data_IF_625203057940
#
_entry.id   IF_625203057940
#
_cell.length_a   1.000
_cell.length_b   1.000
_cell.length_c   1.000
_cell.angle_alpha   90.00
_cell.angle_beta   90.00
_cell.angle_gamma   90.00
#
_symmetry.space_group_name_H-M   'P 1'
#
loop_
_entity.id
_entity.type
_entity.pdbx_description
1 polymer ?
#
# COMPACT_ATOMS: atom_id res chain seq x y z
N UNK A 1 -5.54 8.34 22.95
CA UNK A 1 -5.69 8.80 21.48
C UNK A 1 -3.97 9.01 20.70
N UNK A 2 -3.58 8.20 19.78
CA UNK A 2 -2.22 8.67 18.92
C UNK A 2 -2.34 10.16 18.68
N UNK A 3 -1.50 11.51 18.87
CA UNK A 3 -1.31 12.52 17.90
C UNK A 3 -1.04 12.49 17.10
N UNK A 4 -1.78 13.07 15.76
CA UNK A 4 -1.45 13.13 14.95
C UNK A 4 -0.47 14.75 14.71
N UNK A 5 0.80 14.31 14.14
CA UNK A 5 1.73 15.88 14.14
C UNK A 5 1.97 16.16 12.67
N UNK A 6 1.66 17.54 12.83
CA UNK A 6 1.90 18.52 10.93
C UNK A 6 3.21 18.32 10.91
N UNK A 7 3.62 18.77 9.60
CA UNK A 7 4.76 19.75 9.01
C UNK A 7 5.58 20.31 10.51
N UNK A 8 5.01 21.18 10.84
CA UNK A 8 5.56 22.47 11.95
C UNK A 8 6.20 21.96 13.18
N UNK A 9 5.51 20.58 13.43
CA UNK A 9 6.15 19.75 15.08
C UNK A 9 7.48 19.57 14.22
N UNK A 10 7.66 18.33 13.28
CA UNK A 10 8.97 18.48 12.54
C UNK A 10 9.84 19.25 13.01
N UNK A 11 9.67 20.59 12.58
CA UNK A 11 10.12 22.04 12.43
C UNK A 11 11.51 21.94 14.06
N UNK A 12 10.80 21.64 15.16
CA UNK A 12 11.44 21.87 16.38
C UNK A 12 11.84 20.46 17.42
N UNK A 13 12.18 20.26 18.64
CA UNK A 13 12.43 19.38 18.98
C UNK A 13 11.42 19.19 19.75
N UNK A 14 10.93 17.17 19.27
CA UNK A 14 10.27 16.41 20.00
C UNK A 14 9.83 16.71 21.75
N UNK A 15 8.39 17.57 22.06
CA UNK A 15 8.36 18.07 22.84
C UNK A 15 7.73 16.62 23.68
N UNK A 16 8.21 16.31 24.80
CA UNK A 16 7.41 15.46 25.69
C UNK A 16 7.79 15.84 27.57
N UNK A 17 6.63 15.81 28.43
CA UNK A 17 6.54 16.41 29.76
C UNK A 17 7.50 15.52 30.79
N UNK A 18 8.40 15.30 30.55
CA UNK A 18 9.36 14.50 31.87
C UNK A 18 10.59 14.84 31.62
N UNK A 19 10.89 15.84 32.81
CA UNK A 19 11.89 16.71 33.63
C UNK A 19 13.14 16.10 33.90
N UNK A 20 13.40 15.02 33.79
CA UNK A 20 14.82 14.79 34.27
C UNK A 20 15.83 14.46 32.82
N UNK A 21 14.99 13.47 31.85
CA UNK A 21 15.49 13.40 30.32
C UNK A 21 15.91 14.60 29.47
N UNK A 22 15.53 16.10 30.13
CA UNK A 22 15.03 16.95 28.69
C UNK A 22 16.50 17.85 28.84
N UNK A 23 17.62 17.69 30.27
CA UNK A 23 18.73 18.14 30.13
C UNK A 23 20.03 17.52 29.09
N UNK A 24 19.49 15.88 29.50
CA UNK A 24 20.20 15.15 28.79
C UNK A 24 19.89 15.39 26.96
N UNK A 25 19.12 15.37 27.02
CA UNK A 25 18.36 15.63 25.78
C UNK A 25 18.72 16.69 25.21
N UNK A 26 18.62 18.00 25.22
CA UNK A 26 19.23 19.05 25.26
C UNK A 26 20.71 19.04 24.97
N UNK A 27 21.47 18.77 25.47
CA UNK A 27 22.87 18.78 25.64
C UNK A 27 23.36 17.87 24.60
N UNK A 28 22.76 16.71 24.15
CA UNK A 28 22.86 16.02 23.09
C UNK A 28 22.50 16.66 21.75
N UNK A 29 21.27 17.40 21.99
CA UNK A 29 21.27 17.91 20.23
C UNK A 29 22.03 19.39 20.33
N UNK A 30 22.19 19.57 21.44
CA UNK A 30 23.40 20.78 21.13
C UNK A 30 24.75 20.63 20.67
N UNK A 31 25.21 18.98 20.56
CA UNK A 31 26.26 18.33 20.58
C UNK A 31 26.34 17.85 18.94
N UNK A 32 25.08 17.53 18.82
CA UNK A 32 24.62 17.22 17.26
C UNK A 32 24.42 18.19 16.37
N UNK A 33 24.01 19.97 17.07
CA UNK A 33 24.28 21.07 15.90
C UNK A 33 25.47 21.04 15.86
N UNK A 34 26.06 21.45 16.90
CA UNK A 34 27.67 21.36 16.58
C UNK A 34 28.20 20.99 15.69
N UNK A 35 27.54 19.44 15.45
CA UNK A 35 28.45 18.39 14.35
C UNK A 35 27.80 18.03 13.13
N UNK A 36 26.60 18.49 13.22
CA UNK A 36 25.77 17.97 11.90
C UNK A 36 24.58 18.86 11.37
N UNK A 37 24.59 20.53 12.19
CA UNK A 37 23.35 21.40 11.82
C UNK A 37 22.27 21.01 12.68
N UNK A 38 21.53 22.44 13.15
CA UNK A 38 20.33 21.88 13.43
C UNK A 38 19.21 21.21 12.92
N UNK A 39 19.04 21.33 12.17
CA UNK A 39 18.09 20.26 11.39
C UNK A 39 18.34 18.85 10.99
N UNK A 40 19.63 18.66 11.22
CA UNK A 40 20.04 17.53 11.39
C UNK A 40 19.80 16.76 12.76
N UNK A 41 20.20 17.59 13.77
CA UNK A 41 19.96 17.53 15.42
C UNK A 41 18.24 17.25 15.60
N UNK A 42 17.71 17.73 15.12
CA UNK A 42 15.89 17.99 15.09
C UNK A 42 15.32 16.65 14.63
N UNK A 43 16.06 16.04 13.16
CA UNK A 43 15.58 14.71 12.88
C UNK A 43 16.09 14.13 13.56
N UNK A 44 17.40 13.60 13.78
CA UNK A 44 18.12 12.88 14.83
C UNK A 44 16.83 12.39 15.81
N UNK A 45 16.62 13.61 16.96
CA UNK A 45 15.60 13.64 17.76
C UNK A 45 14.25 12.67 17.83
N UNK A 46 13.96 13.13 16.56
CA UNK A 46 12.50 13.17 16.42
C UNK A 46 12.76 11.40 15.81
N UNK A 47 13.62 10.62 15.88
CA UNK A 47 13.89 9.22 15.01
C UNK A 47 14.16 8.53 16.22
N UNK A 48 15.36 9.16 17.06
CA UNK A 48 15.37 8.30 19.05
C UNK A 48 14.02 8.59 19.54
N UNK A 49 13.75 9.57 19.55
CA UNK A 49 12.98 10.16 20.70
C UNK A 49 11.38 9.46 20.70
N UNK A 50 10.83 9.33 19.58
CA UNK A 50 9.62 9.38 18.92
C UNK A 50 9.36 8.10 17.55
N UNK A 51 10.27 8.00 17.04
CA UNK A 51 9.81 6.59 16.09
C UNK A 51 10.23 5.55 16.04
N UNK A 52 11.65 5.20 16.86
CA UNK A 52 12.05 3.75 17.42
C UNK A 52 10.98 3.52 18.21
N UNK A 53 11.15 4.36 19.73
CA UNK A 53 10.30 3.75 20.22
C UNK A 53 8.89 3.19 20.29
N UNK A 54 8.38 4.21 19.13
CA UNK A 54 7.00 3.85 18.39
C UNK A 54 6.89 2.68 17.86
N UNK A 55 7.95 2.16 16.89
CA UNK A 55 7.81 0.95 16.17
C UNK A 55 8.54 0.01 16.96
N UNK A 56 9.17 0.40 17.82
CA UNK A 56 9.30 -1.05 19.55
C UNK A 56 8.24 -1.20 20.18
N UNK A 57 7.15 -0.28 20.30
CA UNK A 57 5.55 -0.24 20.76
C UNK A 57 4.71 -1.51 19.71
N UNK A 58 4.74 -0.99 18.46
CA UNK A 58 4.12 -1.82 17.62
C UNK A 58 4.36 -3.01 17.41
N UNK A 59 5.89 -3.40 17.70
CA UNK A 59 6.18 -4.69 17.13
C UNK A 59 5.96 -5.54 18.87
N UNK A 60 5.84 -4.86 20.32
CA UNK A 60 5.80 -5.24 21.43
C UNK A 60 3.81 -5.65 20.85
N UNK A 61 3.16 -5.17 19.79
CA UNK A 61 1.80 -5.36 19.82
C UNK A 61 2.11 -6.63 19.51
N UNK A 62 2.63 -6.68 18.31
CA UNK A 62 2.46 -8.41 17.39
C UNK A 62 3.08 -9.33 18.35
N UNK A 63 4.09 -8.87 19.20
CA UNK A 63 4.60 -10.05 19.69
C UNK A 63 3.47 -10.81 20.72
N UNK A 64 3.14 -9.89 20.92
CA UNK A 64 2.08 -10.35 22.41
C UNK A 64 0.93 -10.53 21.95
N UNK A 65 0.45 -10.64 20.67
CA UNK A 65 -0.72 -10.84 19.32
C UNK A 65 -2.20 -10.08 19.64
N UNK A 66 -1.56 -8.52 20.29
CA UNK A 66 -2.43 -7.69 20.94
C UNK A 66 -2.62 -7.00 19.38
N UNK A 67 -3.18 -7.66 18.25
CA UNK A 67 -3.66 -6.66 16.71
C UNK A 67 -5.44 -6.86 17.26
N UNK A 68 -5.45 -5.42 16.87
CA UNK A 68 -6.94 -5.02 16.57
C UNK A 68 -7.34 -3.71 16.30
N UNK A 69 -8.63 -3.60 16.47
CA UNK A 69 -8.94 -2.08 15.79
C UNK A 69 -8.32 -0.90 16.27
N UNK A 70 -8.43 -1.01 17.87
CA UNK A 70 -7.69 0.46 18.43
C UNK A 70 -6.42 0.76 18.47
N UNK A 71 -5.65 -0.85 18.32
CA UNK A 71 -4.10 -0.95 17.94
C UNK A 71 -3.90 -0.45 16.12
N UNK A 72 -4.78 -1.32 15.72
CA UNK A 72 -5.06 -0.53 13.98
C UNK A 72 -5.25 1.02 14.00
N UNK A 73 -6.10 1.89 14.64
CA UNK A 73 -6.11 3.19 14.28
C UNK A 73 -4.96 3.73 15.33
N UNK A 74 -4.14 3.19 16.52
CA UNK A 74 -2.26 3.69 16.85
C UNK A 74 -1.76 3.82 15.47
N UNK A 75 -1.62 2.77 14.88
CA UNK A 75 -1.09 2.17 13.22
C UNK A 75 -1.11 2.81 12.66
N UNK A 76 -2.57 3.14 12.42
CA UNK A 76 -2.34 4.35 10.86
C UNK A 76 -1.80 5.74 11.72
N UNK A 77 -2.34 6.22 12.48
CA UNK A 77 -1.82 7.86 13.56
C UNK A 77 -0.06 7.50 13.06
N UNK A 78 0.34 6.97 13.48
CA UNK A 78 1.86 6.51 13.62
C UNK A 78 2.36 6.32 12.04
N UNK A 79 1.86 5.72 11.60
CA UNK A 79 2.39 5.23 10.21
C UNK A 79 2.12 7.52 9.30
N UNK A 80 0.75 8.21 9.48
CA UNK A 80 0.72 9.18 9.14
C UNK A 80 2.14 9.98 9.53
N UNK A 81 2.27 10.14 10.58
CA UNK A 81 3.38 10.78 11.16
C UNK A 81 4.46 10.22 10.72
N UNK A 82 5.02 8.97 10.36
CA UNK A 82 6.36 8.67 9.35
C UNK A 82 6.30 9.22 8.16
N UNK A 83 5.18 9.05 7.44
CA UNK A 83 4.75 9.87 6.10
C UNK A 83 5.24 11.49 6.15
N UNK A 84 4.41 12.25 7.46
CA UNK A 84 4.78 13.38 7.30
C UNK A 84 6.15 13.88 7.52
N UNK A 85 7.19 13.42 8.05
CA UNK A 85 8.13 13.34 8.64
C UNK A 85 9.32 12.71 7.31
N UNK A 86 8.70 11.96 6.89
CA UNK A 86 9.35 11.67 5.70
C UNK A 86 9.55 12.71 4.49
N UNK A 87 8.48 13.15 4.16
CA UNK A 87 8.16 14.41 3.44
C UNK A 87 8.92 15.42 4.05
N UNK A 88 8.92 15.67 5.06
CA UNK A 88 9.80 16.90 6.11
C UNK A 88 11.43 16.62 5.12
N UNK A 89 11.56 15.65 5.63
CA UNK A 89 13.11 15.37 5.32
C UNK A 89 13.59 15.29 3.74
N UNK A 90 12.65 14.89 2.95
CA UNK A 90 12.78 14.91 1.51
C UNK A 90 12.81 16.84 1.22
N UNK A 91 11.77 17.38 1.76
CA UNK A 91 11.90 19.31 1.59
C UNK A 91 13.21 19.44 2.02
N UNK A 92 14.21 19.24 3.02
CA UNK A 92 15.22 19.41 3.61
C UNK A 92 16.30 19.00 3.04
N UNK A 93 16.33 18.07 2.22
CA UNK A 93 17.45 17.23 1.43
C UNK A 93 18.59 17.44 1.00
N UNK A 94 18.69 18.79 1.15
CA UNK A 94 20.38 19.09 0.72
C UNK A 94 21.49 19.52 1.32
N UNK A 95 20.60 19.10 2.35
CA UNK A 95 21.48 19.28 3.70
C UNK A 95 21.99 17.75 4.78
N UNK A 96 20.95 16.69 4.83
CA UNK A 96 20.74 15.45 5.68
C UNK A 96 21.59 14.37 4.72
N UNK A 97 22.84 14.16 5.27
CA UNK A 97 23.95 13.19 5.26
C UNK A 97 23.34 11.95 6.46
N UNK A 98 22.02 12.30 7.14
CA UNK A 98 21.70 11.37 7.93
C UNK A 98 21.67 10.11 8.25
N UNK A 99 22.58 9.44 8.96
CA UNK A 99 21.82 8.09 9.24
C UNK A 99 20.33 7.65 9.94
N UNK A 100 19.98 8.86 10.16
CA UNK A 100 18.47 8.85 10.46
C UNK A 100 17.24 8.07 8.84
N UNK A 101 18.02 8.48 7.84
CA UNK A 101 17.44 7.41 6.91
C UNK A 101 17.72 5.95 6.53
N UNK A 102 18.77 6.04 7.42
CA UNK A 102 19.49 4.57 7.10
C UNK A 102 19.04 3.66 7.69
N UNK A 103 17.62 3.54 8.77
CA UNK A 103 16.79 2.80 9.46
C UNK A 103 15.38 3.12 9.49
N UNK A 104 15.19 3.73 7.88
CA UNK A 104 13.87 3.61 7.40
C UNK A 104 13.25 1.76 8.05
N UNK A 105 13.88 0.85 7.58
CA UNK A 105 13.85 -0.44 7.75
C UNK A 105 13.03 -0.53 9.73
N UNK A 106 13.71 -0.27 10.54
CA UNK A 106 13.35 -0.70 11.77
C UNK A 106 12.05 0.51 11.94
N UNK A 107 11.75 1.36 11.28
CA UNK A 107 9.86 1.73 11.58
C UNK A 107 9.19 1.00 10.69
N UNK A 108 9.72 0.74 9.47
CA UNK A 108 8.50 0.20 8.48
C UNK A 108 8.12 -1.44 8.86
N UNK A 109 9.20 -2.31 9.10
CA UNK A 109 9.48 -3.71 9.17
C UNK A 109 8.59 -4.20 10.30
N UNK A 110 8.28 -3.41 11.63
CA UNK A 110 7.15 -3.28 13.10
C UNK A 110 5.55 -3.11 12.46
N UNK A 111 5.81 -2.07 11.26
CA UNK A 111 4.45 -2.14 10.87
C UNK A 111 3.79 -2.77 9.53
N UNK A 112 4.77 -3.25 8.73
CA UNK A 112 4.16 -4.85 7.84
C UNK A 112 3.70 -5.90 8.72
N UNK A 113 4.53 -6.18 9.63
CA UNK A 113 4.01 -7.24 10.41
C UNK A 113 2.86 -6.97 11.02
N UNK A 114 2.45 -5.87 11.55
CA UNK A 114 1.20 -5.54 12.32
C UNK A 114 0.58 -5.61 10.71
N UNK A 115 0.53 -5.21 9.96
CA UNK A 115 -0.78 -5.12 8.85
C UNK A 115 -0.85 -7.00 8.50
N UNK A 116 0.26 -7.25 8.49
CA UNK A 116 0.22 -8.75 7.94
C UNK A 116 -0.87 -9.32 8.91
N UNK A 117 -0.49 -9.23 10.35
CA UNK A 117 -1.30 -9.61 11.37
C UNK A 117 -2.90 -9.14 11.30
N UNK A 118 -3.31 -7.89 11.13
CA UNK A 118 -4.17 -7.74 11.01
C UNK A 118 -4.95 -7.96 9.62
N UNK A 119 -4.40 -8.17 9.09
CA UNK A 119 -4.97 -8.31 7.55
C UNK A 119 -5.72 -10.29 8.18
N UNK A 120 -4.50 -11.46 8.48
CA UNK A 120 -5.37 -12.58 8.84
C UNK A 120 -6.22 -12.49 10.09
N UNK A 121 -6.56 -11.33 10.86
CA UNK A 121 -7.27 -11.54 11.97
C UNK A 121 -8.79 -10.87 11.18
N UNK A 122 -8.78 -9.66 10.39
CA UNK A 122 -9.66 -8.98 10.29
C UNK A 122 -10.32 -8.98 8.81
N UNK A 123 -9.07 -8.97 8.08
CA UNK A 123 -9.45 -8.70 6.39
C UNK A 123 -9.30 -10.11 5.62
N UNK A 124 -8.70 -11.00 5.69
CA UNK A 124 -8.77 -12.19 5.55
C UNK A 124 -10.01 -12.69 4.98
N UNK A 125 -10.60 -12.71 4.00
CA UNK A 125 -11.65 -13.54 3.06
C UNK A 125 -11.15 -14.90 2.90
N UNK A 126 -12.66 -15.81 2.97
CA UNK A 126 -12.67 -17.38 2.47
C UNK A 126 -12.05 -17.00 1.02
N UNK A 127 -10.37 -18.47 1.56
CA UNK A 127 -9.66 -18.72 0.37
C UNK A 127 -10.87 -19.23 -0.56
N UNK A 128 -10.78 -18.70 -1.58
CA UNK A 128 -11.44 -19.03 -3.00
C UNK A 128 -10.81 -19.06 -4.38
N UNK A 129 -11.09 -19.58 -5.02
CA UNK A 129 -10.85 -19.09 -6.95
C UNK A 129 -11.56 -18.24 -7.06
N UNK A 130 -11.49 -17.42 -7.93
CA UNK A 130 -11.85 -16.45 -8.50
C UNK A 130 -13.16 -16.42 -8.91
N UNK A 131 -13.35 -17.58 -9.38
CA UNK A 131 -14.88 -18.42 -10.34
C UNK A 131 -15.59 -18.10 -9.26
N UNK A 132 -15.27 -18.56 -8.35
CA UNK A 132 -15.98 -18.60 -7.14
C UNK A 132 -16.64 -17.07 -6.38
N UNK A 133 -16.10 -15.97 -6.86
CA UNK A 133 -16.06 -14.57 -6.55
C UNK A 133 -17.90 -14.42 -6.79
N UNK A 134 -18.36 -13.93 -6.02
CA UNK A 134 -19.48 -12.53 -5.90
C UNK A 134 -19.28 -11.93 -7.15
N UNK A 135 -18.01 -11.39 -7.13
CA UNK A 135 -18.06 -10.43 -8.10
C UNK A 135 -17.19 -10.91 -9.43
N UNK A 136 -17.37 -12.25 -9.95
CA UNK A 136 -16.74 -12.80 -11.26
C UNK A 136 -17.68 -12.69 -11.71
N UNK A 137 -16.99 -12.26 -13.47
CA UNK A 137 -17.46 -11.40 -14.80
C UNK A 137 -18.71 -11.95 -15.21
N UNK A 138 -18.98 -13.36 -15.22
CA UNK A 138 -20.30 -13.99 -15.23
C UNK A 138 -21.41 -13.84 -14.29
N UNK A 139 -21.07 -13.85 -13.11
CA UNK A 139 -21.94 -13.55 -12.16
C UNK A 139 -22.56 -12.09 -11.57
N UNK A 140 -22.05 -11.10 -12.45
CA UNK A 140 -22.45 -9.42 -12.03
C UNK A 140 -23.78 -9.31 -12.73
N UNK A 141 -24.62 -8.51 -11.96
CA UNK A 141 -25.52 -7.91 -12.03
C UNK A 141 -25.47 -7.03 -13.05
N UNK A 142 -26.37 -6.85 -13.97
CA UNK A 142 -26.22 -5.90 -15.34
C UNK A 142 -25.83 -4.70 -15.18
N UNK A 143 -26.17 -4.26 -14.09
CA UNK A 143 -25.90 -2.62 -13.67
C UNK A 143 -23.91 -2.34 -13.46
N UNK A 144 -23.96 -3.48 -12.83
CA UNK A 144 -22.18 -3.67 -11.88
C UNK A 144 -21.77 -3.85 -13.81
N UNK A 145 -22.02 -4.49 -14.45
CA UNK A 145 -21.29 -5.14 -15.80
C UNK A 145 -21.26 -3.45 -16.54
N UNK A 146 -22.62 -3.06 -16.55
CA UNK A 146 -22.40 -1.49 -17.43
C UNK A 146 -21.23 -0.63 -16.57
N UNK A 147 -21.41 -0.23 -15.51
CA UNK A 147 -19.98 0.36 -14.70
C UNK A 147 -18.75 -0.17 -15.12
N UNK A 148 -18.65 -1.16 -15.20
CA UNK A 148 -17.27 -2.05 -15.33
C UNK A 148 -16.72 -1.71 -16.66
N UNK A 149 -17.63 -1.49 -17.95
CA UNK A 149 -17.68 -1.03 -19.14
C UNK A 149 -17.16 0.47 -19.06
N UNK A 150 -18.38 0.98 -18.79
CA UNK A 150 -17.97 2.79 -18.38
C UNK A 150 -16.38 2.83 -17.99
N UNK A 151 -16.29 2.72 -16.97
CA UNK A 151 -14.90 2.59 -16.20
C UNK A 151 -13.76 2.52 -17.36
N UNK A 152 -13.76 1.56 -18.20
CA UNK A 152 -12.79 1.75 -18.69
C UNK A 152 -13.19 2.42 -20.30
N UNK A 153 -14.23 2.76 -20.64
CA UNK A 153 -14.48 4.06 -21.87
C UNK A 153 -13.92 5.59 -20.99
N UNK A 154 -14.53 5.47 -19.66
CA UNK A 154 -13.94 6.88 -18.99
C UNK A 154 -11.96 7.05 -19.02
N UNK A 155 -11.76 5.82 -18.92
CA UNK A 155 -10.31 5.72 -19.38
C UNK A 155 -9.79 5.95 -20.71
N UNK A 156 -10.31 6.25 -21.82
CA UNK A 156 -10.00 6.23 -22.88
C UNK A 156 -9.33 4.64 -23.75
N UNK A 157 -9.90 3.37 -23.03
CA UNK A 157 -9.69 2.19 -22.80
C UNK A 157 -10.40 1.67 -23.88
N UNK A 158 -10.40 0.67 -24.63
CA UNK A 158 -11.26 -0.53 -25.04
C UNK A 158 -11.48 -2.00 -24.27
N UNK A 159 -12.73 -2.29 -23.66
CA UNK A 159 -12.41 -3.07 -22.66
C UNK A 159 -11.89 -4.61 -23.90
N UNK A 160 -12.78 -4.89 -24.81
CA UNK A 160 -11.73 -6.04 -25.85
C UNK A 160 -10.61 -5.84 -26.23
N UNK A 161 -10.04 -4.61 -26.33
CA UNK A 161 -8.69 -4.54 -26.65
C UNK A 161 -7.74 -5.02 -25.61
N UNK A 162 -8.18 -4.70 -24.72
CA UNK A 162 -7.50 -5.38 -23.20
C UNK A 162 -7.18 -6.82 -22.97
N UNK A 163 -8.97 -6.77 -23.28
CA UNK A 163 -8.69 -8.95 -23.01
C UNK A 163 -8.13 -9.22 -23.78
N UNK A 164 -8.35 -8.89 -25.16
CA UNK A 164 -7.27 -9.17 -26.47
C UNK A 164 -6.03 -9.08 -25.58
N UNK A 165 -5.61 -8.10 -25.30
CA UNK A 165 -3.87 -8.03 -25.27
C UNK A 165 -3.65 -9.01 -23.96
N UNK A 166 -4.23 -9.11 -23.14
CA UNK A 166 -4.27 -10.17 -22.28
C UNK A 166 -3.92 -11.39 -22.78
N UNK A 167 -4.54 -12.22 -23.85
CA UNK A 167 -5.21 -13.41 -24.20
C UNK A 167 -3.58 -13.45 -25.53
N UNK A 168 -3.46 -12.07 -26.44
CA UNK A 168 -2.54 -12.32 -27.11
C UNK A 168 -1.15 -11.95 -27.28
N UNK A 169 -0.73 -11.99 -26.33
CA UNK A 169 0.90 -11.79 -26.28
C UNK A 169 1.38 -13.36 -25.94
N UNK A 170 0.88 -14.46 -26.40
CA UNK A 170 1.34 -15.91 -26.77
C UNK A 170 1.97 -15.94 -28.03
N UNK A 171 1.44 -15.08 -29.28
CA UNK A 171 1.69 -15.64 -30.37
C UNK A 171 3.50 -15.01 -30.80
N UNK A 172 4.15 -14.40 -30.17
CA UNK A 172 5.51 -13.91 -30.54
C UNK A 172 6.84 -14.01 -30.38
N UNK A 173 6.57 -14.81 -29.13
CA UNK A 173 7.61 -15.64 -28.69
C UNK A 173 7.45 -17.94 -28.56
N UNK A 174 7.72 -17.57 -29.84
CA UNK A 174 8.13 -18.90 -30.55
C UNK A 174 9.63 -18.75 -31.37
N UNK A 175 10.49 -18.38 -29.64
CA UNK A 175 11.77 -18.82 -30.07
C UNK A 175 11.88 -19.64 -28.78
N UNK A 176 12.01 -21.18 -29.26
CA UNK A 176 12.76 -22.17 -29.06
C UNK A 176 13.44 -22.14 -27.83
N UNK A 177 12.97 -23.04 -27.06
CA UNK A 177 13.87 -23.65 -25.91
C UNK A 177 13.63 -23.59 -24.22
N UNK A 178 12.51 -24.02 -23.68
CA UNK A 178 12.13 -23.99 -22.17
C UNK A 178 11.05 -24.61 -22.49
N UNK A 179 11.38 -26.14 -21.59
CA UNK A 179 10.43 -26.75 -21.32
C UNK A 179 9.43 -26.61 -20.17
N UNK A 180 9.23 -25.40 -19.76
CA UNK A 180 8.39 -24.55 -19.18
C UNK A 180 7.00 -23.68 -19.28
N UNK A 181 6.62 -23.59 -20.32
CA UNK A 181 5.43 -22.36 -21.14
C UNK A 181 4.12 -22.89 -21.41
N UNK A 182 4.02 -24.66 -20.81
CA UNK A 182 2.81 -24.59 -20.82
C UNK A 182 2.00 -24.28 -19.40
N UNK A 183 2.31 -23.33 -18.62
CA UNK A 183 1.57 -22.88 -17.31
C UNK A 183 1.18 -21.26 -17.72
N UNK A 184 2.33 -20.89 -18.75
CA UNK A 184 1.67 -19.24 -19.17
C UNK A 184 0.70 -18.72 -19.85
N UNK A 185 -0.47 -20.01 -20.16
CA UNK A 185 -1.98 -19.23 -20.80
C UNK A 185 -2.87 -19.41 -19.59
N UNK A 186 -3.18 -20.35 -18.84
CA UNK A 186 -3.59 -20.76 -17.87
C UNK A 186 -3.91 -19.51 -16.46
N UNK A 187 -2.81 -19.08 -16.96
CA UNK A 187 -2.33 -17.36 -15.33
C UNK A 187 -2.92 -16.18 -16.49
N UNK A 188 -2.68 -16.53 -17.18
CA UNK A 188 -3.05 -14.53 -17.62
C UNK A 188 -5.04 -15.01 -18.05
N UNK A 189 -4.87 -15.28 -18.23
CA UNK A 189 -7.05 -15.70 -17.71
C UNK A 189 -7.39 -15.64 -16.31
N UNK A 190 -6.90 -16.19 -15.42
CA UNK A 190 -7.16 -16.29 -14.45
C UNK A 190 -6.89 -15.00 -13.49
N UNK A 191 -5.45 -14.16 -14.24
CA UNK A 191 -4.96 -12.72 -13.64
C UNK A 191 -6.23 -11.98 -14.21
N UNK A 192 -6.36 -12.14 -15.38
CA UNK A 192 -7.46 -10.95 -16.06
C UNK A 192 -9.20 -10.86 -15.26
N UNK A 193 -9.00 -12.47 -14.79
CA UNK A 193 -10.38 -12.47 -13.97
C UNK A 193 -10.39 -11.96 -12.60
N UNK A 194 -8.82 -12.28 -11.95
CA UNK A 194 -8.81 -11.50 -10.53
C UNK A 194 -8.74 -10.07 -10.58
N UNK A 195 -8.69 -9.62 -11.91
CA UNK A 195 -8.50 -8.38 -12.15
C UNK A 195 -9.80 -7.64 -12.13
N UNK A 196 -10.44 -8.45 -12.96
CA UNK A 196 -12.25 -8.04 -13.63
C UNK A 196 -12.51 -8.05 -11.96
N UNK A 197 -12.43 -9.35 -11.51
CA UNK A 197 -13.31 -9.30 -10.08
C UNK A 197 -12.82 -7.88 -8.86
N UNK A 198 -11.53 -7.78 -8.75
CA UNK A 198 -11.08 -6.47 -7.93
C UNK A 198 -12.16 -5.25 -8.80
N UNK A 199 -12.12 -4.89 -9.70
CA UNK A 199 -12.83 -3.72 -10.57
C UNK A 199 -14.31 -3.65 -10.18
N UNK A 200 -14.80 -4.95 -10.95
CA UNK A 200 -16.51 -5.13 -10.31
C UNK A 200 -16.15 -4.84 -8.69
N UNK A 201 -15.27 -5.49 -7.92
CA UNK A 201 -15.09 -4.83 -6.43
C UNK A 201 -15.26 -3.56 -5.99
N UNK A 202 -14.77 -3.02 -6.62
CA UNK A 202 -14.32 -1.28 -6.03
C UNK A 202 -15.73 -0.57 -6.90
N UNK A 203 -15.88 -1.30 -7.65
CA UNK A 203 -17.19 -0.32 -8.36
C UNK A 203 -18.42 -0.70 -8.18
N UNK A 204 -18.29 -1.71 -7.12
CA UNK A 204 -20.27 -2.24 -6.21
C UNK A 204 -20.33 -0.94 -4.94
N UNK A 205 -21.53 -0.68 -5.32
CA UNK A 205 -21.68 0.55 -4.38
C UNK A 205 -21.93 0.00 -2.74
N UNK A 206 -21.77 0.99 -2.25
CA UNK A 206 -21.59 0.92 -0.40
C UNK A 206 -23.35 0.28 -0.05
N UNK A 207 -23.95 -0.40 -0.50
CA UNK A 207 -25.24 -0.88 -0.48
C UNK A 207 -24.84 -2.62 -0.15
N UNK A 208 -24.24 -3.31 -0.72
CA UNK A 208 -23.54 -4.72 -0.36
C UNK A 208 -22.29 -4.52 0.67
N UNK A 209 -21.97 -3.46 1.94
CA UNK A 209 -21.24 -3.35 2.75
C UNK A 209 -20.68 -4.71 3.39
N UNK A 210 -21.38 -6.01 3.15
CA UNK A 210 -20.71 -7.07 4.40
C UNK A 210 -19.58 -7.90 2.80
N UNK A 211 -19.37 -7.18 1.94
CA UNK A 211 -18.82 -8.01 0.68
C UNK A 211 -17.12 -6.97 1.10
N UNK A 212 -17.34 -5.99 0.84
CA UNK A 212 -16.26 -4.89 1.63
C UNK A 212 -15.33 -5.04 2.54
N UNK A 213 -14.17 -5.70 2.32
CA UNK A 213 -13.02 -5.77 3.51
C UNK A 213 -11.73 -5.10 2.81
N UNK A 214 -11.54 -4.14 3.71
CA UNK A 214 -11.79 -3.75 5.08
C UNK A 214 -13.24 -3.24 4.96
N UNK A 215 -14.04 -3.36 6.29
CA UNK A 215 -15.11 -3.15 6.48
C UNK A 215 -15.20 -1.20 5.84
N UNK A 216 -16.35 -0.80 5.60
CA UNK A 216 -16.21 0.31 5.15
C UNK A 216 -16.38 1.32 6.61
N UNK A 217 -16.64 1.05 7.93
CA UNK A 217 -16.28 1.68 9.10
C UNK A 217 -14.63 2.20 9.01
N UNK A 218 -14.25 1.19 8.62
CA UNK A 218 -12.50 1.13 9.15
C UNK A 218 -11.89 1.87 7.78
N UNK A 219 -12.55 1.75 6.47
CA UNK A 219 -12.12 2.45 5.06
C UNK A 219 -12.36 4.00 5.40
N UNK A 220 -13.50 4.38 5.92
CA UNK A 220 -13.71 5.91 6.58
C UNK A 220 -12.95 5.96 7.57
N UNK A 221 -11.82 5.68 8.86
CA UNK A 221 -10.97 6.72 9.35
C UNK A 221 -10.54 7.59 8.27
N UNK A 222 -9.99 8.98 8.91
CA UNK A 222 -9.05 10.04 8.16
C UNK A 222 -7.80 8.97 7.50
N UNK A 223 -7.46 8.12 8.70
CA UNK A 223 -5.75 7.75 8.17
C UNK A 223 -5.90 6.86 7.64
N UNK A 224 -6.93 6.19 7.26
CA UNK A 224 -6.48 4.75 6.41
C UNK A 224 -5.64 4.54 5.18
N UNK A 225 -5.42 6.11 4.82
CA UNK A 225 -4.60 5.87 3.13
C UNK A 225 -3.34 6.06 3.78
N UNK A 226 -2.94 6.48 4.97
CA UNK A 226 -2.00 6.62 5.75
C UNK A 226 -0.92 4.48 5.73
N UNK A 227 -1.73 3.81 5.61
CA UNK A 227 -1.08 2.60 5.57
C UNK A 227 -0.48 2.57 4.35
N UNK A 228 -0.70 2.84 3.05
CA UNK A 228 -0.17 2.56 1.93
C UNK A 228 1.05 3.53 1.49
N UNK A 229 1.55 4.55 2.09
CA UNK A 229 2.92 5.32 1.34
C UNK A 229 4.12 4.60 2.04
N UNK A 230 4.06 3.23 1.99
CA UNK A 230 5.08 2.51 2.92
C UNK A 230 6.23 2.27 1.54
N UNK A 231 5.64 2.12 0.25
CA UNK A 231 6.37 1.94 -0.66
C UNK A 231 7.80 3.20 -1.00
N UNK A 232 8.37 3.03 -1.84
CA UNK A 232 9.18 3.25 -2.07
C UNK A 232 8.90 3.61 -3.61
N UNK A 233 9.33 4.76 -4.29
CA UNK A 233 9.31 5.03 -5.92
C UNK A 233 9.70 3.95 -6.83
N UNK A 234 11.00 3.34 -6.15
CA UNK A 234 11.72 1.80 -6.61
C UNK A 234 11.06 0.90 -6.11
N UNK A 235 9.64 0.57 -5.66
CA UNK A 235 9.18 -0.69 -5.26
C UNK A 235 10.20 -0.92 -4.26
N UNK A 236 11.76 -0.28 -3.35
CA UNK A 236 12.27 -1.38 -2.79
C UNK A 236 11.41 -1.37 -1.32
N UNK A 237 10.32 -0.73 -1.07
CA UNK A 237 9.60 -0.98 0.00
C UNK A 237 8.53 -1.91 0.00
N UNK A 238 8.56 -3.06 -1.18
CA UNK A 238 7.78 -3.84 -0.83
C UNK A 238 8.06 -5.28 -0.06
N UNK A 239 9.38 -5.09 0.88
CA UNK A 239 9.89 -6.04 1.43
C UNK A 239 9.30 -5.42 2.73
N UNK A 240 8.70 -4.58 3.39
CA UNK A 240 8.19 -4.30 4.14
C UNK A 240 6.35 -4.38 4.02
N UNK A 241 5.48 -4.13 3.00
CA UNK A 241 4.46 -4.60 2.93
C UNK A 241 4.17 -6.16 2.87
N UNK A 242 3.00 -6.67 3.61
CA UNK A 242 3.56 -8.07 3.79
C UNK A 242 1.84 -8.81 4.07
N UNK A 243 0.91 -7.58 3.28
CA UNK A 243 -0.35 -7.73 3.15
C UNK A 243 -1.12 -7.52 2.04
N UNK A 244 -2.28 -8.12 1.30
CA UNK A 244 -2.39 -7.75 -0.15
C UNK A 244 -2.82 -6.36 0.04
N UNK A 245 -4.15 -5.85 1.00
CA UNK A 245 -4.43 -4.43 0.83
C UNK A 245 -3.69 -3.61 1.07
N UNK A 246 -2.68 -3.40 1.50
CA UNK A 246 -1.44 -2.67 1.60
C UNK A 246 -0.93 -2.54 0.64
N UNK A 247 -0.14 -3.64 -0.11
CA UNK A 247 0.35 -3.65 -1.38
C UNK A 247 -0.65 -3.23 -2.69
N UNK A 248 -1.84 -3.37 -2.94
CA UNK A 248 -2.51 -3.00 -3.67
C UNK A 248 -2.85 -1.00 -3.95
N UNK A 249 -2.86 -0.81 -2.30
CA UNK A 249 -3.26 0.60 -2.19
C UNK A 249 -1.80 1.41 -2.26
N UNK A 250 -0.63 0.54 -1.83
CA UNK A 250 0.62 1.01 -2.14
C UNK A 250 1.12 1.12 -3.57
N UNK A 251 1.00 0.43 -4.32
CA UNK A 251 0.95 0.09 -5.83
C UNK A 251 0.38 1.41 -6.85
N UNK A 252 -1.07 1.76 -5.87
CA UNK A 252 -1.50 2.51 -6.62
C UNK A 252 -1.62 3.93 -6.41
N UNK A 253 -0.58 4.10 -5.22
CA UNK A 253 0.01 5.37 -5.06
C UNK A 253 1.68 5.69 -5.78
N UNK A 254 2.00 4.54 -6.84
CA UNK A 254 2.85 4.64 -7.33
C UNK A 254 2.73 5.67 -9.25
N UNK A 255 2.95 6.80 -8.91
CA UNK A 255 2.80 7.62 -10.72
C UNK A 255 1.18 7.21 -11.41
N UNK A 256 -0.15 7.86 -10.14
CA UNK A 256 -1.19 7.79 -10.30
C UNK A 256 -1.28 8.48 -11.63
N UNK A 257 -0.79 9.54 -12.02
CA UNK A 257 -0.74 10.66 -13.37
C UNK A 257 -1.05 9.72 -14.66
N UNK A 258 -0.38 8.83 -14.40
CA UNK A 258 0.14 7.96 -15.63
C UNK A 258 -1.11 7.61 -16.21
N UNK A 259 -2.24 6.51 -14.93
CA UNK A 259 -3.38 6.43 -15.68
C UNK A 259 -4.44 7.41 -16.10
N UNK A 260 -4.27 8.92 -15.50
CA UNK A 260 -5.04 9.35 -15.25
C UNK A 260 -4.74 10.59 -16.93
N UNK A 261 -3.63 10.65 -17.51
CA UNK A 261 -3.22 12.02 -17.74
C UNK A 261 -2.39 11.67 -19.32
N UNK A 262 -1.77 9.64 -18.75
CA UNK A 262 -1.20 9.38 -20.20
C UNK A 262 -1.92 9.03 -21.44
N UNK A 263 -1.43 8.49 -22.18
CA UNK A 263 -2.25 7.82 -23.36
C UNK A 263 -3.07 6.87 -23.63
N UNK A 264 -3.48 6.14 -24.13
CA UNK A 264 -4.27 4.48 -24.49
C UNK A 264 -3.36 3.56 -23.60
N UNK A 265 -2.17 4.19 -24.83
CA UNK A 265 -1.16 3.00 -24.99
C UNK A 265 0.21 2.82 -22.92
N UNK A 266 -0.15 3.88 -22.57
CA UNK A 266 0.99 4.11 -21.46
C UNK A 266 -0.31 3.34 -20.38
N UNK A 267 -1.75 3.69 -20.11
CA UNK A 267 -2.48 3.27 -19.24
C UNK A 267 -2.41 2.32 -19.71
N UNK A 268 -2.65 1.69 -20.88
CA UNK A 268 -2.89 0.26 -20.97
C UNK A 268 -1.30 -1.04 -20.58
N UNK A 269 -0.27 -0.32 -20.21
CA UNK A 269 0.94 -0.40 -20.04
C UNK A 269 1.24 -0.81 -18.32
N UNK A 270 0.58 0.37 -17.84
CA UNK A 270 0.52 0.52 -16.76
C UNK A 270 -0.11 0.04 -15.85
N UNK A 271 -1.56 -0.51 -16.76
CA UNK A 271 -2.40 -1.42 -15.37
C UNK A 271 -2.22 -2.96 -16.03
N UNK A 272 -1.40 -3.06 -17.26
CA UNK A 272 -1.07 -4.61 -16.72
C UNK A 272 0.04 -5.05 -16.39
N UNK A 273 1.07 -4.04 -16.37
CA UNK A 273 2.47 -4.63 -15.49
C UNK A 273 1.88 -4.11 -13.74
N UNK A 274 1.11 -3.45 -13.08
CA UNK A 274 1.18 -3.05 -12.28
C UNK A 274 0.07 -4.52 -11.66
N UNK A 275 -1.06 -4.79 -12.53
CA UNK A 275 -1.73 -5.96 -12.26
C UNK A 275 -1.02 -7.18 -12.53
N UNK A 276 -0.40 -7.60 -13.31
CA UNK A 276 0.84 -8.66 -12.96
C UNK A 276 1.39 -8.80 -12.07
N UNK A 277 1.59 -7.64 -11.33
CA UNK A 277 3.28 -7.52 -10.12
C UNK A 277 2.48 -8.14 -9.59
N UNK A 278 0.86 -7.41 -8.77
CA UNK A 278 0.69 -7.14 -7.53
C UNK A 278 -0.02 -8.78 -7.60
N UNK A 279 -0.26 -9.47 -8.59
CA UNK A 279 -0.93 -10.58 -8.57
C UNK A 279 -0.11 -11.93 -8.31
N UNK A 280 0.95 -11.92 -9.02
CA UNK A 280 2.57 -12.34 -8.86
C UNK A 280 2.70 -12.22 -7.04
N UNK A 281 2.62 -11.00 -6.59
CA UNK A 281 3.50 -10.76 -5.63
C UNK A 281 2.92 -11.40 -4.46
N UNK A 282 1.00 -11.17 -4.80
CA UNK A 282 0.43 -12.04 -3.46
C UNK A 282 0.07 -13.59 -4.06
N UNK A 283 0.04 -14.36 -5.13
CA UNK A 283 -0.13 -15.44 -4.92
C UNK A 283 1.35 -16.30 -5.02
N UNK A 284 2.61 -15.61 -5.37
CA UNK A 284 4.09 -16.23 -5.66
C UNK A 284 4.93 -15.93 -4.23
N UNK A 285 4.67 -14.92 -3.89
CA UNK A 285 5.90 -14.41 -2.55
C UNK A 285 5.00 -14.41 -1.13
N UNK A 286 3.97 -14.02 -1.18
CA UNK A 286 2.68 -14.05 0.14
C UNK A 286 2.12 -15.53 0.40
N UNK A 287 2.29 -16.40 -1.23
CA UNK A 287 1.84 -17.29 -0.93
C UNK A 287 0.28 -17.39 -0.84
N UNK A 288 -0.66 -16.51 -1.48
CA UNK A 288 -1.93 -16.51 -0.94
C UNK A 288 -2.35 -16.78 -2.27
N UNK A 289 -4.20 -16.63 -1.96
CA UNK A 289 -5.07 -17.40 -3.01
C UNK A 289 -5.88 -16.35 -3.65
N UNK A 290 -6.79 -16.24 -4.48
CA UNK A 290 -7.50 -15.28 -5.33
C UNK A 290 -7.91 -14.34 -4.43
N UNK A 291 -8.66 -14.77 -4.11
CA UNK A 291 -9.56 -13.94 -3.04
C UNK A 291 -8.44 -12.96 -2.28
N UNK A 292 -7.70 -12.91 -2.11
CA UNK A 292 -6.74 -12.25 -1.72
C UNK A 292 -5.96 -10.80 -2.69
N UNK A 293 -5.67 -11.51 -3.64
CA UNK A 293 -5.47 -10.93 -4.67
C UNK A 293 -6.53 -9.79 -5.61
N UNK A 294 -7.59 -10.79 -5.31
CA UNK A 294 -8.75 -9.78 -5.64
C UNK A 294 -9.06 -8.62 -4.89
N UNK A 295 -8.38 -8.95 -3.47
CA UNK A 295 -8.79 -7.41 -2.93
C UNK A 295 -7.09 -6.29 -2.72
N UNK A 296 -6.23 -7.35 -2.99
CA UNK A 296 -5.33 -6.16 -3.62
C UNK A 296 -5.80 -5.31 -4.79
N UNK A 297 -5.98 -5.95 -5.75
CA UNK A 297 -6.65 -5.08 -6.92
C UNK A 297 -7.66 -4.62 -6.72
N UNK A 298 -8.83 -4.12 -5.92
CA UNK A 298 -9.74 -3.92 -5.86
C UNK A 298 -9.10 -2.57 -4.82
N UNK A 299 -8.38 -2.43 -3.77
CA UNK A 299 -7.29 -1.43 -3.38
C UNK A 299 -6.66 -0.81 -4.12
N UNK A 300 -5.85 -1.29 -5.15
CA UNK A 300 -5.30 -0.30 -6.05
C UNK A 300 -6.13 0.31 -7.09
N UNK A 301 -7.13 -0.47 -7.56
CA UNK A 301 -7.83 0.18 -8.32
C UNK A 301 -9.28 1.58 -7.41
N UNK A 302 -9.69 1.35 -6.14
CA UNK A 302 -10.09 2.16 -5.71
C UNK A 302 -8.67 3.42 -5.33
N UNK A 303 -7.21 3.56 -5.41
CA UNK A 303 -6.29 4.74 -5.29
C UNK A 303 -6.77 5.79 -6.35
N UNK A 304 -6.73 5.20 -7.72
CA UNK A 304 -7.19 6.27 -9.12
C UNK A 304 -8.74 5.99 -9.12
N UNK A 305 -9.29 5.86 -8.36
CA UNK A 305 -11.03 6.43 -8.60
C UNK A 305 -11.25 7.88 -7.94
N UNK A 306 -10.52 8.14 -6.77
CA UNK A 306 -10.66 9.59 -6.03
C UNK A 306 -9.20 10.40 -6.51
N UNK A 307 -10.39 11.56 -7.35
CA UNK A 307 -9.45 12.36 -7.59
C UNK A 307 -9.21 13.23 -6.31
N UNK A 308 -7.73 13.67 -6.02
CA UNK A 308 -6.32 14.23 -5.19
C UNK A 308 -6.58 15.16 -4.95
#
# INVERSE_FOLDING_TARGET
MALIRSRTHFLRLPDESTNILFEERQARAAEETRLHGAQTAICNAWCRDYFFPAAERVQGWVNNSEVDEAHAAMALAFSRNWITFEAHLHDTSSFINSNAVADRHTVLAPLGLFWEKFYALYESGEDRRVEDSPFYIKELDPALLCRLHAWFEDLDLRFQSMDDMFLMKSTDESQEGSPADSHGKTDRRRYWNIFLAGLARSLASDTDRRLKVPSPSFREKLEWKARFPILDKDLNGVKYVRDPITLGGAVGLVDPDILLTGDAKSKTEYLLQNMCRIIDIVLDDYKLGDAAAEQAMCTFLEMHSFQW
#
